data_IF_509647942143
#
_entry.id   IF_509647942143
#
_cell.length_a   1.000
_cell.length_b   1.000
_cell.length_c   1.000
_cell.angle_alpha   90.00
_cell.angle_beta   90.00
_cell.angle_gamma   90.00
#
_symmetry.space_group_name_H-M   'P 1'
#
loop_
_entity.id
_entity.type
_entity.pdbx_description
1 polymer ?
#
# COMPACT_ATOMS: atom_id res chain seq x y z
N UNK A 1 5.20 -21.29 8.53
CA UNK A 1 5.92 -20.91 9.79
C UNK A 1 5.21 -19.41 10.25
N UNK A 2 4.29 -18.98 11.38
CA UNK A 2 3.95 -17.75 11.61
C UNK A 2 4.87 -17.25 12.07
N UNK A 3 4.85 -16.00 11.65
CA UNK A 3 5.90 -14.99 12.58
C UNK A 3 4.93 -14.04 13.34
N UNK A 4 4.72 -13.51 14.05
CA UNK A 4 4.09 -12.75 15.11
C UNK A 4 5.02 -11.42 15.42
N UNK A 5 4.74 -10.13 14.49
CA UNK A 5 5.55 -9.51 14.71
C UNK A 5 4.83 -8.57 16.60
N UNK A 6 5.97 -8.16 17.20
CA UNK A 6 5.64 -7.61 18.41
C UNK A 6 5.20 -6.17 18.02
N UNK A 7 4.54 -5.33 19.00
CA UNK A 7 3.87 -4.26 18.75
C UNK A 7 4.92 -3.22 19.20
N UNK A 8 6.12 -3.32 19.73
CA UNK A 8 7.27 -3.55 20.31
C UNK A 8 7.86 -2.73 19.57
N UNK A 9 8.15 -3.27 18.14
CA UNK A 9 8.72 -2.88 16.59
C UNK A 9 8.28 -2.40 16.01
N UNK A 10 6.52 -1.33 16.48
CA UNK A 10 5.84 -0.35 15.51
C UNK A 10 6.37 0.74 15.93
N UNK A 11 6.48 1.27 15.23
CA UNK A 11 7.60 2.94 14.84
C UNK A 11 6.33 4.01 13.96
N UNK A 12 6.67 5.32 13.89
CA UNK A 12 5.66 6.11 13.24
C UNK A 12 5.22 6.72 14.45
N UNK A 13 4.60 7.31 14.29
CA UNK A 13 3.37 8.61 15.27
C UNK A 13 2.44 8.77 14.48
N UNK A 14 0.91 9.09 14.89
CA UNK A 14 -0.05 9.34 14.30
C UNK A 14 0.44 10.50 13.69
N UNK A 15 -0.62 10.24 12.19
CA UNK A 15 -1.19 9.93 11.94
C UNK A 15 -1.12 8.73 10.72
N UNK A 16 0.80 8.16 11.09
CA UNK A 16 0.58 6.72 10.18
C UNK A 16 1.76 5.84 11.50
N UNK A 17 1.40 4.94 11.41
CA UNK A 17 1.67 3.98 12.45
C UNK A 17 2.70 3.11 11.49
N UNK A 18 3.90 3.01 11.75
CA UNK A 18 4.76 2.00 10.86
C UNK A 18 4.80 0.48 11.45
N UNK A 19 4.07 -0.28 10.96
CA UNK A 19 4.00 -1.51 11.62
C UNK A 19 4.95 -2.62 11.43
N UNK A 20 5.63 -2.53 10.15
CA UNK A 20 7.14 -3.13 10.07
C UNK A 20 7.98 -2.17 9.38
N UNK A 21 8.90 -1.98 9.59
CA UNK A 21 10.10 -0.26 9.22
C UNK A 21 10.90 -1.20 8.26
N UNK A 22 11.50 -2.60 8.44
CA UNK A 22 12.24 -3.06 7.77
C UNK A 22 13.58 -2.87 7.89
N UNK A 23 14.18 -1.76 6.51
CA UNK A 23 15.54 -1.59 7.00
C UNK A 23 15.93 -0.13 7.97
N UNK A 24 14.46 0.18 8.73
CA UNK A 24 14.52 1.78 9.61
C UNK A 24 14.84 0.94 11.07
N UNK A 25 14.52 -0.35 11.32
CA UNK A 25 14.90 -0.93 12.69
C UNK A 25 16.21 -1.34 12.50
N UNK A 26 17.13 -1.81 11.40
CA UNK A 26 18.55 -1.99 11.33
C UNK A 26 19.00 -2.03 9.98
N UNK A 27 20.25 -1.53 9.60
CA UNK A 27 20.95 -2.14 8.34
C UNK A 27 20.70 -3.19 7.75
N UNK A 28 20.56 -4.32 8.33
CA UNK A 28 20.28 -5.73 8.23
C UNK A 28 19.10 -6.36 8.27
N UNK A 29 17.93 -5.38 8.46
CA UNK A 29 16.65 -5.67 8.36
C UNK A 29 16.39 -5.64 6.84
N UNK A 30 16.56 -6.41 6.14
CA UNK A 30 15.63 -6.27 5.10
C UNK A 30 14.13 -6.37 4.29
N UNK A 31 13.96 -6.53 5.53
CA UNK A 31 12.24 -7.06 5.63
C UNK A 31 11.68 -8.25 5.45
N UNK A 32 10.40 -8.94 5.18
CA UNK A 32 10.00 -10.12 5.09
C UNK A 32 9.86 -10.75 3.84
N UNK A 33 10.90 -11.28 2.85
CA UNK A 33 11.36 -11.43 1.74
C UNK A 33 10.86 -10.13 0.87
N UNK A 34 10.07 -9.84 -0.14
CA UNK A 34 10.28 -8.62 -0.73
C UNK A 34 9.86 -7.64 0.15
N UNK A 35 8.38 -8.08 0.69
CA UNK A 35 7.95 -6.54 1.92
C UNK A 35 9.22 -5.59 2.77
N UNK A 36 8.88 -4.69 2.51
CA UNK A 36 9.83 -3.64 2.90
C UNK A 36 9.47 -2.91 4.21
N UNK A 37 8.12 -2.40 3.63
CA UNK A 37 7.42 -1.27 5.14
C UNK A 37 6.01 -1.80 5.06
N UNK A 38 5.10 -2.08 6.01
CA UNK A 38 3.97 -1.86 6.51
C UNK A 38 3.64 -0.45 7.15
N UNK A 39 2.76 0.02 6.71
CA UNK A 39 2.44 1.19 6.86
C UNK A 39 0.48 1.19 7.43
N UNK A 40 0.12 1.78 8.73
CA UNK A 40 -1.41 1.62 9.36
C UNK A 40 -1.55 3.09 9.19
N UNK A 41 -1.82 4.09 7.92
CA UNK A 41 -2.30 5.16 8.27
C UNK A 41 -4.17 4.69 8.86
N UNK A 42 -4.20 6.05 9.96
CA UNK A 42 -5.14 6.29 10.41
C UNK A 42 -5.50 8.12 10.75
N UNK A 43 -6.22 8.35 9.51
CA UNK A 43 -6.07 9.67 8.88
C UNK A 43 -7.63 10.77 9.29
N UNK A 44 -7.53 11.20 10.35
CA UNK A 44 -9.01 11.63 10.79
C UNK A 44 -8.77 13.38 10.08
N UNK A 45 -10.23 13.88 9.49
CA UNK A 45 -10.45 15.35 8.98
C UNK A 45 -10.29 15.53 7.85
N UNK A 46 -10.54 16.32 7.19
CA UNK A 46 -10.02 16.62 5.45
C UNK A 46 -8.28 17.12 5.79
N UNK A 47 -7.69 16.48 5.14
CA UNK A 47 -6.62 15.84 4.80
C UNK A 47 -5.66 16.02 3.37
N UNK A 48 -4.81 16.27 2.96
CA UNK A 48 -4.27 16.71 1.77
C UNK A 48 -2.53 16.04 2.08
N UNK A 49 -2.37 14.65 1.42
CA UNK A 49 -0.67 14.08 1.43
C UNK A 49 -0.77 14.66 0.19
N UNK A 50 0.44 16.12 0.50
CA UNK A 50 1.04 16.65 -0.83
C UNK A 50 1.74 15.51 -2.32
N UNK A 51 1.53 16.22 -3.20
CA UNK A 51 2.70 15.56 -4.23
C UNK A 51 3.63 14.68 -3.80
N UNK A 52 4.00 13.42 -3.83
CA UNK A 52 5.29 12.78 -3.58
C UNK A 52 5.63 12.20 -4.14
N UNK A 53 7.27 11.87 -4.40
CA UNK A 53 7.57 11.06 -5.23
C UNK A 53 7.53 9.55 -5.14
N UNK A 54 7.70 8.39 -5.07
CA UNK A 54 8.26 7.61 -4.65
C UNK A 54 9.28 6.79 -6.10
N UNK A 55 10.24 5.58 -5.78
CA UNK A 55 11.32 5.12 -6.98
C UNK A 55 11.17 3.42 -6.26
N UNK A 56 11.07 2.72 -7.73
CA UNK A 56 10.96 1.90 -7.34
C UNK A 56 10.80 0.93 -5.95
N UNK A 57 9.38 1.56 -5.57
CA UNK A 57 8.52 0.63 -4.88
C UNK A 57 7.35 -0.08 -5.63
N UNK A 58 6.61 -0.78 -5.25
CA UNK A 58 5.55 -1.42 -5.45
C UNK A 58 4.60 -1.16 -4.17
N UNK A 59 3.75 -0.47 -4.23
CA UNK A 59 2.62 -0.39 -3.14
C UNK A 59 1.25 -0.71 -3.29
N UNK A 60 0.83 -1.55 -1.96
CA UNK A 60 -0.36 -2.25 -2.28
C UNK A 60 -1.10 -1.82 -1.26
N UNK A 61 -1.48 -1.01 -1.86
CA UNK A 61 -2.99 -0.24 -0.94
C UNK A 61 -4.48 -0.89 -0.45
N UNK A 62 -4.80 -1.09 1.37
CA UNK A 62 -6.15 -1.58 1.37
C UNK A 62 -6.77 -0.30 1.84
N UNK A 63 -7.95 -0.08 2.31
CA UNK A 63 -8.87 0.80 2.37
C UNK A 63 -9.85 -0.06 3.37
N UNK A 64 -9.68 0.43 4.81
CA UNK A 64 -10.70 -0.54 5.71
C UNK A 64 -12.23 0.48 6.39
N UNK A 65 -11.47 1.51 6.13
CA UNK A 65 -12.89 2.75 6.28
C UNK A 65 -12.43 4.41 5.44
N UNK A 66 -13.18 4.57 5.15
CA UNK A 66 -12.88 6.47 4.68
C UNK A 66 -12.65 5.97 3.20
N UNK A 67 -12.34 7.53 2.58
CA UNK A 67 -12.26 7.98 0.99
C UNK A 67 -11.35 8.44 1.01
N UNK A 68 -10.43 8.98 -0.21
CA UNK A 68 -9.58 9.82 -0.46
C UNK A 68 -9.56 9.71 -2.33
N UNK A 69 -9.50 11.04 -2.66
CA UNK A 69 -8.72 11.35 -4.08
C UNK A 69 -7.57 10.98 -4.15
N UNK A 70 -6.95 9.60 -5.18
CA UNK A 70 -5.61 9.84 -5.45
C UNK A 70 -5.62 10.54 -7.05
N UNK A 71 -4.75 11.26 -6.80
CA UNK A 71 -4.10 11.79 -8.46
C UNK A 71 -2.46 11.29 -8.35
N UNK A 72 -2.39 11.14 -9.72
CA UNK A 72 -0.93 10.77 -10.17
C UNK A 72 -0.17 11.24 -11.22
N UNK A 73 1.03 11.19 -11.54
CA UNK A 73 1.60 11.73 -12.42
C UNK A 73 1.54 10.61 -14.10
N UNK A 74 1.05 9.74 -13.69
CA UNK A 74 0.29 9.35 -15.00
C UNK A 74 -0.98 9.59 -15.51
N UNK A 75 -1.52 10.73 -15.14
CA UNK A 75 -2.70 11.27 -15.10
C UNK A 75 -3.80 10.35 -14.82
N UNK A 76 -3.71 9.72 -13.91
CA UNK A 76 -5.20 8.93 -13.25
C UNK A 76 -5.80 10.27 -11.84
N UNK A 77 -6.59 10.17 -12.10
CA UNK A 77 -7.44 10.77 -10.77
C UNK A 77 -8.55 9.86 -10.36
N UNK A 78 -8.67 9.37 -9.32
CA UNK A 78 -9.78 8.36 -8.77
C UNK A 78 -10.09 8.31 -7.42
N UNK A 79 -11.15 8.28 -7.03
CA UNK A 79 -11.88 8.41 -5.76
C UNK A 79 -11.62 6.85 -4.97
N UNK A 80 -10.85 6.33 -3.93
CA UNK A 80 -10.51 5.17 -3.48
C UNK A 80 -10.85 5.27 -2.09
N UNK A 81 -11.03 4.11 -1.85
CA UNK A 81 -11.76 3.48 -0.37
C UNK A 81 -11.99 1.95 -0.41
N UNK A 82 -12.98 1.52 0.81
CA UNK A 82 -12.92 0.11 1.13
C UNK A 82 -13.12 -0.86 0.11
N UNK A 83 -13.78 -0.49 -1.10
CA UNK A 83 -13.98 -1.66 -1.87
C UNK A 83 -12.78 -1.35 -2.89
N UNK A 84 -11.78 -0.26 -2.94
CA UNK A 84 -11.26 -0.33 -4.10
C UNK A 84 -9.54 -0.96 -3.73
N UNK A 85 -9.03 -1.84 -4.17
CA UNK A 85 -7.55 -1.94 -4.18
C UNK A 85 -6.60 -1.18 -4.83
N UNK A 86 -5.44 -0.67 -4.92
CA UNK A 86 -4.52 0.27 -5.59
C UNK A 86 -3.46 -0.55 -5.58
N UNK A 87 -2.69 -1.07 -6.66
CA UNK A 87 -1.00 -1.30 -6.93
C UNK A 87 -0.33 -0.46 -7.58
N UNK A 88 0.29 0.33 -6.98
CA UNK A 88 1.46 1.23 -7.70
C UNK A 88 2.52 0.98 -7.98
N UNK A 89 3.29 1.00 -8.93
CA UNK A 89 4.56 0.44 -9.60
C UNK A 89 4.99 1.27 -9.64
N UNK A 90 6.42 2.36 -8.80
CA UNK A 90 6.72 3.32 -8.88
C UNK A 90 7.68 3.11 -9.95
N UNK A 91 7.97 2.44 -10.47
CA UNK A 91 9.20 2.55 -11.33
C UNK A 91 10.54 2.93 -11.07
N UNK A 92 10.61 3.99 -12.30
CA UNK A 92 11.79 4.95 -12.51
C UNK A 92 11.24 6.01 -11.63
N UNK A 93 10.09 6.51 -11.45
CA UNK A 93 9.75 7.30 -10.96
C UNK A 93 8.20 7.49 -10.49
N UNK A 94 7.23 7.87 -9.67
CA UNK A 94 6.06 7.77 -9.96
C UNK A 94 5.56 8.99 -8.74
N UNK A 95 4.84 10.22 -9.04
CA UNK A 95 4.72 11.12 -7.99
C UNK A 95 3.16 10.76 -7.61
N UNK A 96 2.33 11.49 -6.48
CA UNK A 96 0.71 11.21 -6.24
C UNK A 96 0.80 12.23 -4.99
N UNK A 97 -0.42 12.31 -5.26
CA UNK A 97 -1.62 13.15 -4.20
C UNK A 97 -2.59 12.36 -3.77
N UNK A 98 -2.67 12.64 -2.47
CA UNK A 98 -4.00 11.91 -1.93
C UNK A 98 -5.09 13.10 -0.95
N UNK A 99 -6.02 13.62 -1.62
CA UNK A 99 -7.36 14.52 -0.48
C UNK A 99 -8.11 13.08 0.20
N UNK A 100 -8.11 13.19 1.63
CA UNK A 100 -8.42 12.53 1.92
C UNK A 100 -9.78 13.14 2.92
N UNK A 101 -10.67 12.45 2.84
CA UNK A 101 -12.15 12.70 3.55
C UNK A 101 -12.48 11.74 4.57
N UNK A 102 -12.27 12.97 5.30
CA UNK A 102 -12.10 12.10 6.96
C UNK A 102 -13.37 12.91 7.73
N UNK A 103 -13.69 13.40 7.46
CA UNK A 103 -14.93 13.87 8.21
C UNK A 103 -16.30 13.26 8.78
N UNK A 104 -16.07 12.05 8.27
CA UNK A 104 -17.53 11.25 8.83
C UNK A 104 -17.07 10.04 9.42
N UNK A 105 -15.71 9.66 8.33
CA UNK A 105 -15.07 8.24 9.65
C UNK A 105 -13.47 8.63 8.90
N UNK A 106 -12.82 8.24 9.83
CA UNK A 106 -11.13 7.94 9.37
C UNK A 106 -10.84 7.67 8.28
N UNK A 107 -9.77 7.91 7.58
CA UNK A 107 -9.47 6.77 6.20
C UNK A 107 -8.36 6.32 7.29
N UNK A 108 -8.61 4.86 7.12
CA UNK A 108 -7.77 3.93 7.89
C UNK A 108 -7.47 2.69 6.90
N UNK A 109 -6.39 2.03 6.93
CA UNK A 109 -5.98 1.16 5.83
C UNK A 109 -4.72 0.69 5.83
N UNK A 110 -3.74 -0.12 5.18
CA UNK A 110 -2.40 -0.96 5.26
C UNK A 110 -2.03 -0.30 3.99
N UNK A 111 -0.92 0.23 3.97
CA UNK A 111 -0.30 0.31 2.66
C UNK A 111 1.11 -0.21 2.95
N UNK A 112 1.05 -1.53 2.04
CA UNK A 112 2.29 -2.69 2.09
C UNK A 112 3.45 -2.30 1.05
N UNK A 113 4.35 -2.10 1.51
CA UNK A 113 5.80 -1.62 0.05
C UNK A 113 6.51 -2.91 -0.18
N UNK A 114 6.66 -2.99 -1.26
CA UNK A 114 7.00 -4.41 -1.82
C UNK A 114 8.20 -3.72 -2.59
N UNK A 115 9.48 -4.46 -2.47
CA UNK A 115 10.47 -4.40 -3.43
C UNK A 115 10.29 -4.84 -4.78
N UNK A 116 10.70 -3.96 -6.00
CA UNK A 116 10.07 -4.85 -6.97
C UNK A 116 11.08 -5.77 -7.39
N UNK A 117 10.70 -6.68 -8.14
CA UNK A 117 11.80 -7.75 -9.18
C UNK A 117 12.52 -7.14 -10.20
N UNK A 118 12.27 -6.06 -10.13
CA UNK A 118 13.31 -5.28 -11.38
C UNK A 118 13.22 -3.64 -11.31
N UNK A 119 14.14 -3.01 -11.27
CA UNK A 119 14.29 -1.82 -10.87
C UNK A 119 13.62 -0.83 -12.44
N UNK A 120 13.81 0.40 -11.90
CA UNK A 120 13.53 1.20 -13.33
C UNK A 120 12.76 0.81 -14.37
N UNK A 121 11.65 -0.03 -13.81
CA UNK A 121 10.33 -0.24 -15.25
C UNK A 121 9.86 1.40 -15.25
N UNK A 122 8.91 0.89 -16.30
CA UNK A 122 7.92 2.56 -16.63
C UNK A 122 7.01 2.07 -15.28
N UNK A 123 6.24 3.11 -14.59
CA UNK A 123 5.79 3.64 -14.01
C UNK A 123 4.31 2.84 -13.87
N UNK A 124 3.22 2.60 -13.35
CA UNK A 124 2.24 1.51 -13.43
C UNK A 124 1.44 1.90 -12.13
N UNK A 125 -0.06 2.11 -12.30
CA UNK A 125 -1.00 2.27 -11.05
C UNK A 125 -2.01 1.57 -11.87
N UNK A 126 -2.81 0.52 -11.05
CA UNK A 126 -3.59 -0.32 -11.04
C UNK A 126 -4.66 -0.61 -9.96
N UNK A 127 -5.88 -0.43 -10.18
CA UNK A 127 -7.04 -0.14 -9.15
C UNK A 127 -8.03 -1.29 -9.99
N UNK A 128 -8.54 -1.65 -8.43
CA UNK A 128 -9.47 -3.06 -9.07
C UNK A 128 -10.68 -3.05 -7.52
N UNK A 129 -11.56 -2.62 -8.34
CA UNK A 129 -12.72 -3.05 -7.57
C UNK A 129 -13.50 -4.04 -6.88
N UNK A 130 -13.19 -3.98 -5.48
CA UNK A 130 -14.02 -5.45 -4.79
C UNK A 130 -15.27 -6.03 -4.94
N UNK A 131 -15.48 -7.01 -5.84
CA UNK A 131 -17.13 -7.79 -5.35
C UNK A 131 -17.14 -7.84 -3.78
N UNK A 132 -16.49 -8.23 -3.19
CA UNK A 132 -16.46 -8.70 -1.70
C UNK A 132 -16.13 -7.77 -0.96
N UNK A 133 -16.11 -7.38 0.27
CA UNK A 133 -14.96 -6.28 0.67
C UNK A 133 -14.85 -7.36 1.89
N UNK A 134 -15.39 -8.23 2.10
CA UNK A 134 -14.51 -9.13 3.24
C UNK A 134 -14.83 -10.61 2.95
N UNK A 135 -13.39 -11.38 3.14
CA UNK A 135 -12.92 -12.56 3.00
C UNK A 135 -13.20 -13.20 4.33
N UNK A 136 -14.99 -13.60 4.72
CA UNK A 136 -15.14 -14.37 5.91
C UNK A 136 -14.37 -15.97 5.84
N UNK A 137 -13.74 -16.57 6.67
CA UNK A 137 -13.16 -17.67 6.79
C UNK A 137 -12.59 -18.16 5.34
N UNK A 138 -12.04 -17.61 4.80
CA UNK A 138 -10.76 -18.05 3.53
C UNK A 138 -9.75 -16.88 3.05
N UNK A 139 -8.66 -17.40 2.89
CA UNK A 139 -7.63 -16.41 1.91
C UNK A 139 -8.20 -16.49 0.86
N UNK A 140 -8.00 -15.11 0.56
CA UNK A 140 -7.70 -14.34 -0.92
C UNK A 140 -6.57 -13.97 -1.28
N UNK A 141 -6.35 -14.79 -2.35
CA UNK A 141 -5.08 -13.96 -3.12
C UNK A 141 -5.43 -12.48 -3.81
N UNK A 142 -4.62 -11.84 -3.32
CA UNK A 142 -4.92 -10.29 -4.17
C UNK A 142 -3.86 -9.69 -5.13
N UNK A 143 -2.73 -10.45 -4.94
CA UNK A 143 -1.12 -10.29 -5.51
C UNK A 143 -0.25 -11.37 -5.62
N UNK A 144 0.25 -11.48 -6.60
CA UNK A 144 1.31 -12.44 -6.76
C UNK A 144 2.25 -12.03 -7.70
N UNK A 145 3.59 -12.71 -8.53
CA UNK A 145 4.37 -12.78 -9.68
C UNK A 145 3.21 -13.13 -10.88
N UNK A 146 2.15 -14.05 -10.57
CA UNK A 146 1.99 -14.73 -11.74
C UNK A 146 0.09 -14.20 -12.12
N UNK A 147 0.11 -14.28 -13.65
CA UNK A 147 -0.84 -13.18 -13.86
C UNK A 147 -2.27 -13.95 -13.95
N UNK A 148 -2.16 -14.85 -13.04
CA UNK A 148 -3.36 -15.77 -12.10
C UNK A 148 -4.04 -14.85 -10.69
N UNK A 149 -3.70 -14.15 -10.39
CA UNK A 149 -3.89 -13.24 -9.33
C UNK A 149 -4.47 -11.91 -9.91
N UNK A 150 -5.53 -11.59 -9.09
CA UNK A 150 -5.98 -9.80 -9.32
C UNK A 150 -5.06 -8.75 -9.45
N UNK A 151 -3.84 -8.60 -9.05
CA UNK A 151 -2.54 -7.64 -9.05
C UNK A 151 -1.74 -9.10 -9.67
N UNK A 152 -0.96 -7.98 -10.64
CA UNK A 152 0.62 -8.71 -11.11
C UNK A 152 1.47 -8.17 -10.53
N UNK A 153 2.30 -8.38 -9.49
CA UNK A 153 3.38 -7.81 -8.65
C UNK A 153 4.70 -8.13 -9.44
N UNK A 154 5.70 -7.43 -9.87
CA UNK A 154 7.06 -7.25 -10.71
C UNK A 154 8.23 -8.19 -9.63
N UNK A 155 7.34 -8.47 -8.10
CA UNK A 155 8.05 -9.01 -6.93
C UNK A 155 7.88 -10.50 -7.10
N UNK A 156 8.53 -11.31 -6.26
CA UNK A 156 8.25 -13.02 -5.54
C UNK A 156 7.81 -12.84 -4.43
N UNK A 157 6.41 -12.35 -4.44
CA UNK A 157 5.62 -11.89 -3.37
C UNK A 157 3.99 -12.22 -3.95
N UNK A 158 3.78 -13.25 -3.03
CA UNK A 158 2.09 -13.31 -2.34
C UNK A 158 0.86 -12.85 -2.02
N UNK A 159 0.57 -11.73 -1.64
CA UNK A 159 -0.11 -11.11 -0.81
C UNK A 159 -2.05 -11.32 -0.91
#
# INVERSE_FOLDING_TARGET
MLHKISNTRFTGHDPIKILYPGLEISKEDTGIGSIGRIDHPEIHGNTVIKMHPHINDEILSYFRTGTAEHSDSEGFVKTIGKRTLMLMKAGKMFQHEEKIFGDKEPMEGLQIFIRPGKKDLKPEVVFLELDEIHSENKWRLLASPNVVSVFQSSSQTWL
#
